data_IF_162664283231
#
_entry.id   IF_162664283231
#
_cell.length_a   1.000
_cell.length_b   1.000
_cell.length_c   1.000
_cell.angle_alpha   90.00
_cell.angle_beta   90.00
_cell.angle_gamma   90.00
#
_symmetry.space_group_name_H-M   'P 1'
#
loop_
_entity.id
_entity.type
_entity.pdbx_description
1 polymer ?
#
# COMPACT_ATOMS: atom_id res chain seq x y z
N UNK A 1 -1.86 17.92 4.49
CA UNK A 1 -1.49 15.85 4.32
C UNK A 1 -2.32 14.88 4.35
N UNK A 2 -2.39 13.99 2.86
CA UNK A 2 -3.13 13.00 2.57
C UNK A 2 -2.50 11.46 2.84
N UNK A 3 -3.35 10.68 3.00
CA UNK A 3 -2.45 9.22 3.08
C UNK A 3 -3.04 8.57 1.36
N UNK A 4 -1.73 8.19 0.95
CA UNK A 4 -1.60 7.28 -0.24
C UNK A 4 -0.77 6.38 0.09
N UNK A 5 -1.28 5.31 -0.64
CA UNK A 5 -0.35 3.85 -0.42
C UNK A 5 0.01 3.52 -1.71
N UNK A 6 1.17 3.15 -2.01
CA UNK A 6 1.89 2.54 -3.44
C UNK A 6 2.80 1.16 -3.38
N UNK A 7 2.09 -0.09 -4.15
CA UNK A 7 3.06 -0.75 -3.96
C UNK A 7 4.11 -0.52 -5.28
N UNK A 8 5.81 -1.05 -5.39
CA UNK A 8 6.39 -1.01 -6.11
C UNK A 8 6.13 -2.28 -6.87
N UNK A 9 6.78 -1.97 -8.42
CA UNK A 9 6.88 -3.38 -9.20
C UNK A 9 7.91 -3.79 -8.11
N UNK A 10 7.58 -5.55 -8.59
CA UNK A 10 9.30 -6.38 -8.20
C UNK A 10 10.10 -6.51 -9.40
N UNK A 11 11.60 -6.70 -9.11
CA UNK A 11 12.63 -6.34 -9.93
C UNK A 11 12.55 -7.64 -11.44
N UNK A 12 11.67 -8.84 -10.96
CA UNK A 12 11.53 -9.52 -11.97
C UNK A 12 10.50 -8.99 -12.91
N UNK A 13 9.57 -8.38 -12.40
CA UNK A 13 8.50 -7.74 -13.35
C UNK A 13 8.88 -6.56 -14.63
N UNK A 14 9.54 -5.69 -13.69
CA UNK A 14 10.78 -4.66 -13.79
C UNK A 14 11.77 -4.76 -15.25
N UNK A 15 12.41 -6.15 -14.73
CA UNK A 15 13.13 -6.94 -16.21
C UNK A 15 12.28 -7.54 -17.20
N UNK A 16 11.42 -7.90 -17.28
CA UNK A 16 10.34 -8.27 -18.00
C UNK A 16 9.87 -7.23 -18.79
N UNK A 17 9.35 -6.14 -18.45
CA UNK A 17 8.64 -4.90 -19.56
C UNK A 17 9.72 -4.01 -19.52
N UNK A 18 11.13 -3.96 -19.25
CA UNK A 18 12.08 -3.37 -19.93
C UNK A 18 13.19 -4.36 -20.01
N UNK A 19 12.92 -5.31 -21.35
CA UNK A 19 14.37 -6.06 -21.58
C UNK A 19 15.60 -5.65 -21.61
N UNK A 20 16.46 -6.15 -21.27
CA UNK A 20 17.69 -5.16 -21.43
C UNK A 20 17.75 -4.58 -20.08
N UNK A 21 17.33 -3.81 -19.26
CA UNK A 21 17.68 -3.10 -18.28
C UNK A 21 17.77 -3.63 -17.36
N UNK A 22 18.65 -3.69 -16.04
CA UNK A 22 19.05 -3.78 -14.71
C UNK A 22 18.56 -3.02 -13.86
N UNK A 23 17.70 -3.80 -12.49
CA UNK A 23 17.52 -2.96 -11.43
C UNK A 23 18.17 -3.75 -10.62
N UNK A 24 18.27 -2.45 -9.19
CA UNK A 24 18.26 -2.94 -7.86
C UNK A 24 17.36 -2.40 -6.92
N UNK A 25 16.86 -2.95 -6.50
CA UNK A 25 16.05 -3.01 -5.18
C UNK A 25 16.40 -2.69 -4.12
N UNK A 26 15.93 -1.74 -3.38
CA UNK A 26 15.98 -0.55 -2.35
C UNK A 26 15.35 -1.40 -1.00
N UNK A 27 15.88 -1.89 -0.26
CA UNK A 27 15.71 -3.23 0.74
C UNK A 27 14.18 -2.37 1.94
N UNK A 28 13.75 -1.09 2.08
CA UNK A 28 12.85 -1.33 2.81
C UNK A 28 11.53 -1.14 2.26
N UNK A 29 11.45 -0.25 1.17
CA UNK A 29 10.25 0.03 0.50
C UNK A 29 9.91 -0.40 -0.74
N UNK A 30 11.10 -1.46 -1.24
CA UNK A 30 11.12 -2.84 -2.55
C UNK A 30 11.07 -1.73 -3.95
N UNK A 31 11.36 -0.05 -3.52
CA UNK A 31 11.52 1.22 -5.22
C UNK A 31 12.83 0.12 -5.58
N UNK A 32 12.64 -0.21 -6.81
CA UNK A 32 13.76 -0.62 -7.38
C UNK A 32 14.17 0.53 -8.65
N UNK A 33 15.46 1.02 -8.66
CA UNK A 33 16.39 1.88 -9.09
C UNK A 33 16.92 1.00 -10.24
N UNK A 34 16.88 2.13 -11.75
CA UNK A 34 17.48 1.46 -12.88
C UNK A 34 19.61 1.37 -12.50
N UNK A 35 19.92 0.59 -12.60
CA UNK A 35 21.68 0.53 -12.37
C UNK A 35 22.34 0.12 -13.34
N UNK A 36 21.15 -0.41 -15.10
CA UNK A 36 21.67 -0.67 -16.60
C UNK A 36 20.83 -0.08 -17.07
N UNK A 37 21.03 0.45 -18.29
CA UNK A 37 22.09 1.21 -18.55
C UNK A 37 22.49 2.42 -17.71
N UNK A 38 23.57 3.10 -16.82
CA UNK A 38 23.53 3.78 -16.13
C UNK A 38 23.27 5.05 -16.80
N UNK A 39 22.31 5.91 -15.51
CA UNK A 39 21.72 7.46 -16.00
C UNK A 39 20.76 7.78 -16.57
N UNK A 40 19.83 6.05 -16.68
CA UNK A 40 18.86 6.07 -17.22
C UNK A 40 17.33 6.30 -16.68
N UNK A 41 16.77 6.64 -16.54
CA UNK A 41 15.04 6.91 -15.52
C UNK A 41 14.52 6.49 -15.98
N UNK A 42 13.42 5.79 -15.62
CA UNK A 42 12.37 5.41 -15.72
C UNK A 42 10.89 6.53 -15.38
N UNK A 43 9.74 6.55 -15.65
CA UNK A 43 8.69 7.33 -15.29
C UNK A 43 8.03 6.64 -13.91
N UNK A 44 8.31 7.33 -13.10
CA UNK A 44 7.36 6.85 -11.89
C UNK A 44 5.99 5.69 -11.96
N UNK A 45 5.37 6.30 -12.99
CA UNK A 45 4.02 5.61 -13.25
C UNK A 45 4.55 3.82 -13.52
N UNK A 46 5.50 4.05 -14.50
CA UNK A 46 6.37 2.33 -14.93
C UNK A 46 6.76 1.86 -13.54
N UNK A 47 7.05 2.47 -12.83
CA UNK A 47 7.74 1.60 -11.36
C UNK A 47 6.83 1.11 -10.64
N UNK A 48 5.45 1.40 -10.62
CA UNK A 48 3.96 1.23 -9.97
C UNK A 48 3.47 0.15 -10.43
N UNK A 49 3.11 -0.94 -9.34
CA UNK A 49 1.58 -1.48 -9.60
C UNK A 49 0.91 -1.64 -9.40
N UNK A 50 0.62 -0.56 -8.41
CA UNK A 50 -0.92 -0.03 -7.42
C UNK A 50 -0.75 1.25 -6.57
N UNK A 51 -1.44 2.11 -6.58
CA UNK A 51 -1.53 3.48 -6.19
C UNK A 51 -3.04 3.61 -5.73
N UNK A 52 -3.16 3.87 -4.19
CA UNK A 52 -4.92 4.12 -3.84
C UNK A 52 -4.26 5.49 -3.34
N UNK A 53 -5.49 6.03 -3.04
CA UNK A 53 -5.84 7.40 -2.43
C UNK A 53 -6.80 7.03 -1.30
N UNK A 54 -6.59 7.24 -0.22
CA UNK A 54 -7.44 6.90 1.49
C UNK A 54 -8.11 7.90 1.24
N UNK A 55 -7.64 9.64 1.18
CA UNK A 55 -7.75 10.83 1.97
C UNK A 55 -7.14 11.49 2.35
N UNK A 56 -7.73 12.68 2.92
CA UNK A 56 -7.01 13.89 3.26
C UNK A 56 -7.36 13.76 5.01
N UNK A 57 -6.50 14.50 5.54
CA UNK A 57 -6.29 13.99 7.39
C UNK A 57 -8.10 14.11 7.67
N UNK A 58 -8.50 15.45 7.34
CA UNK A 58 -10.02 14.74 7.46
C UNK A 58 -10.65 13.37 7.21
N UNK A 59 -10.53 13.43 5.97
CA UNK A 59 -11.30 11.86 5.45
C UNK A 59 -10.98 10.80 6.62
N UNK A 60 -9.53 10.83 6.68
CA UNK A 60 -9.03 9.46 7.54
C UNK A 60 -9.47 9.65 9.01
N UNK A 61 -9.18 11.00 9.35
CA UNK A 61 -10.08 10.92 11.01
C UNK A 61 -11.64 10.54 10.79
N UNK A 62 -12.55 10.65 10.11
CA UNK A 62 -14.31 10.69 9.57
C UNK A 62 -13.94 8.73 9.58
N UNK A 63 -13.03 8.11 8.51
CA UNK A 63 -12.91 6.61 8.62
C UNK A 63 -12.29 6.15 9.79
N UNK A 64 -11.58 6.54 10.24
CA UNK A 64 -11.34 6.00 11.71
C UNK A 64 -12.74 5.58 12.56
N UNK A 65 -13.01 6.68 12.95
CA UNK A 65 -14.22 6.96 13.71
C UNK A 65 -15.28 5.93 13.20
N UNK A 66 -15.17 5.56 11.85
CA UNK A 66 -16.60 5.15 11.37
C UNK A 66 -16.29 3.19 11.65
N UNK A 67 -15.03 3.07 10.98
CA UNK A 67 -14.31 1.23 11.36
C UNK A 67 -14.02 1.74 13.00
N UNK A 68 -14.28 2.46 13.41
CA UNK A 68 -13.85 1.94 15.17
C UNK A 68 -14.95 1.25 15.55
N UNK A 69 -16.37 1.44 15.01
CA UNK A 69 -17.19 0.45 15.25
C UNK A 69 -17.20 -1.21 14.49
N UNK A 70 -16.37 -1.69 13.80
CA UNK A 70 -16.19 -3.08 13.50
C UNK A 70 -14.79 -3.19 14.21
N UNK A 71 -13.99 -2.67 14.30
CA UNK A 71 -12.99 -2.82 15.09
C UNK A 71 -12.53 -2.82 16.21
N UNK A 72 -11.90 -3.82 16.76
CA UNK A 72 -11.48 -3.90 18.27
C UNK A 72 -10.61 -2.44 18.84
N UNK A 73 -9.63 -2.71 19.88
CA UNK A 73 -8.85 -1.45 20.46
C UNK A 73 -7.54 -1.93 20.42
N UNK A 74 -7.34 -3.12 19.31
CA UNK A 74 -6.24 -3.79 19.38
C UNK A 74 -6.02 -3.40 17.71
N UNK A 75 -6.68 -2.95 16.89
CA UNK A 75 -7.04 -3.10 15.69
C UNK A 75 -5.48 -2.69 14.99
N UNK A 76 -5.57 -3.84 13.72
CA UNK A 76 -4.15 -3.80 12.95
C UNK A 76 -4.45 -2.47 12.09
N UNK A 77 -5.63 -2.19 11.86
CA UNK A 77 -6.08 -1.32 10.72
C UNK A 77 -5.37 0.16 11.21
N UNK A 78 -6.02 -0.02 12.52
CA UNK A 78 -5.84 1.57 12.78
C UNK A 78 -4.69 1.82 13.53
N UNK A 79 -4.09 0.76 13.67
CA UNK A 79 -2.35 0.93 13.77
C UNK A 79 -1.55 0.90 13.12
N UNK A 80 -1.86 -0.02 11.85
CA UNK A 80 -0.87 -0.01 10.91
C UNK A 80 -0.73 1.09 9.20
N UNK A 81 -2.70 1.40 9.28
CA UNK A 81 -2.92 2.21 8.43
C UNK A 81 -3.18 3.33 8.57
N UNK A 82 -3.97 3.80 9.55
CA UNK A 82 -5.27 5.27 10.06
C UNK A 82 -4.48 5.48 11.61
N UNK A 83 -3.02 5.62 11.60
CA UNK A 83 -2.58 5.71 13.00
C UNK A 83 -2.19 7.47 12.72
N UNK A 84 -2.15 7.85 13.76
CA UNK A 84 -1.99 9.19 13.73
C UNK A 84 -0.74 10.03 13.83
N UNK A 85 -0.29 10.04 12.44
CA UNK A 85 0.99 10.77 12.21
C UNK A 85 1.73 10.16 10.51
N UNK A 86 2.68 11.49 10.57
CA UNK A 86 3.28 11.49 9.07
C UNK A 86 3.01 9.91 8.59
N UNK A 87 2.83 9.38 7.63
CA UNK A 87 2.58 8.33 6.85
C UNK A 87 3.64 8.27 5.74
N UNK A 88 4.39 8.97 5.59
CA UNK A 88 5.32 9.23 4.26
C UNK A 88 6.26 8.68 4.90
N UNK A 89 6.53 7.22 3.90
CA UNK A 89 8.07 6.37 3.97
C UNK A 89 7.45 5.41 5.23
N UNK A 90 6.22 4.75 5.88
CA UNK A 90 5.71 3.84 6.49
C UNK A 90 5.44 2.63 5.47
N UNK A 91 5.87 1.40 5.69
CA UNK A 91 5.77 0.45 4.83
C UNK A 91 5.13 -0.47 5.99
N UNK A 92 4.35 -1.19 5.47
CA UNK A 92 3.59 -2.50 5.52
C UNK A 92 3.91 -3.72 4.51
N UNK A 93 5.25 -4.46 5.67
CA UNK A 93 5.47 -6.00 5.14
C UNK A 93 4.64 -6.98 4.94
N UNK A 94 4.56 -7.84 3.83
CA UNK A 94 3.88 -9.44 4.00
C UNK A 94 3.38 -9.75 5.10
N UNK A 95 4.42 -10.28 6.02
CA UNK A 95 3.94 -10.41 7.65
C UNK A 95 3.12 -9.85 8.26
N UNK A 96 2.79 -9.36 7.70
CA UNK A 96 1.56 -8.16 8.71
C UNK A 96 0.30 -7.95 7.64
N UNK A 97 0.37 -8.72 6.74
CA UNK A 97 -1.26 -8.81 5.65
C UNK A 97 -2.39 -9.27 6.48
N UNK A 98 -1.87 -10.43 6.97
CA UNK A 98 -2.94 -11.30 7.90
C UNK A 98 -3.32 -10.70 8.64
N UNK A 99 -3.00 -9.68 9.56
CA UNK A 99 -3.66 -9.36 10.23
C UNK A 99 -4.64 -8.10 9.98
N UNK A 100 -4.29 -7.48 8.68
CA UNK A 100 -5.09 -6.97 8.18
C UNK A 100 -6.36 -7.16 7.66
N UNK A 101 -6.15 -8.25 6.86
CA UNK A 101 -7.14 -9.42 6.23
C UNK A 101 -8.16 -9.81 6.95
N UNK A 102 -8.07 -10.07 7.77
CA UNK A 102 -9.06 -10.53 8.91
C UNK A 102 -9.93 -9.19 9.63
N UNK A 103 -9.50 -7.90 9.49
CA UNK A 103 -10.17 -7.07 9.71
C UNK A 103 -11.03 -6.45 8.61
N UNK A 104 -10.27 -6.40 7.28
CA UNK A 104 -11.16 -6.05 6.32
C UNK A 104 -12.32 -6.72 5.78
N UNK A 105 -11.96 -8.17 6.44
CA UNK A 105 -13.58 -8.84 5.62
C UNK A 105 -14.54 -8.69 6.56
N UNK A 106 -14.37 -7.67 7.98
CA UNK A 106 -15.65 -7.28 8.96
C UNK A 106 -15.67 -5.99 8.22
N UNK A 107 -15.74 -4.77 7.36
CA UNK A 107 -15.41 -4.10 6.68
C UNK A 107 -16.25 -4.20 4.76
N UNK A 108 -15.91 -4.92 4.63
CA UNK A 108 -16.62 -5.51 3.58
C UNK A 108 -17.59 -5.86 3.94
N UNK A 109 -18.15 -6.26 4.74
CA UNK A 109 -19.57 -6.75 5.23
C UNK A 109 -20.43 -5.28 5.60
N UNK A 110 -19.85 -4.57 5.72
CA UNK A 110 -20.86 -2.71 5.74
C UNK A 110 -21.36 -2.53 4.87
N UNK A 111 -22.58 -1.53 5.60
CA UNK A 111 -23.62 -0.98 4.81
C UNK A 111 -23.19 0.29 3.82
N UNK A 112 -22.02 0.81 4.95
CA UNK A 112 -21.62 1.99 4.93
C UNK A 112 -20.32 2.18 3.19
N UNK A 113 -20.76 2.70 2.66
CA UNK A 113 -20.04 2.42 0.95
C UNK A 113 -18.44 3.21 1.23
N UNK A 114 -17.85 4.04 1.62
CA UNK A 114 -17.07 4.44 2.00
C UNK A 114 -16.11 3.96 2.61
N UNK A 115 -16.57 2.54 3.73
CA UNK A 115 -15.99 1.67 4.72
C UNK A 115 -15.59 0.68 4.00
N UNK A 116 -16.70 0.50 3.27
CA UNK A 116 -16.60 -0.76 1.89
C UNK A 116 -15.40 -0.40 0.80
N UNK A 117 -15.67 0.97 0.56
CA UNK A 117 -14.84 1.38 -0.44
C UNK A 117 -12.96 1.58 0.04
N UNK A 118 -13.26 1.74 1.02
CA UNK A 118 -11.60 1.44 1.94
C UNK A 118 -10.75 0.13 1.95
N UNK A 119 -11.92 -0.66 2.41
CA UNK A 119 -11.85 -2.40 2.76
C UNK A 119 -11.06 -3.27 1.05
N UNK A 120 -11.69 -2.56 0.42
CA UNK A 120 -11.80 -2.95 -1.27
C UNK A 120 -10.36 -2.44 -1.63
N UNK A 121 -10.13 -1.48 -1.24
CA UNK A 121 -8.86 -0.17 -1.88
C UNK A 121 -8.10 -1.01 -1.55
N UNK A 122 -7.80 -1.26 0.22
CA UNK A 122 -6.56 -1.65 0.99
C UNK A 122 -6.40 -3.21 0.62
N UNK A 123 -7.53 -4.45 0.10
CA UNK A 123 -7.24 -5.83 -0.35
C UNK A 123 -6.47 -5.51 -1.40
N UNK A 124 -6.55 -4.34 -2.53
CA UNK A 124 -6.25 -4.59 -3.52
C UNK A 124 -5.03 -4.31 -3.72
N UNK A 125 -4.44 -3.24 -2.84
CA UNK A 125 -2.78 -3.09 -2.74
C UNK A 125 -2.36 -4.38 -1.91
N UNK A 126 -2.64 -5.35 -0.53
CA UNK A 126 -2.17 -6.56 -0.53
C UNK A 126 -2.21 -7.73 -1.31
N UNK A 127 -2.83 -7.64 -2.50
CA UNK A 127 -2.68 -8.53 -3.50
C UNK A 127 -1.76 -8.24 -4.54
N UNK A 128 -1.51 -7.13 -4.94
CA UNK A 128 -0.27 -5.99 -5.35
C UNK A 128 1.01 -7.00 -4.98
N UNK A 129 0.96 -6.02 -3.59
CA UNK A 129 2.26 -6.16 -2.61
C UNK A 129 2.43 -8.05 -2.76
N UNK A 130 1.68 -8.80 -2.56
CA UNK A 130 2.14 -9.90 -2.48
C UNK A 130 2.70 -10.42 -3.87
N UNK A 131 1.72 -10.27 -5.26
CA UNK A 131 1.86 -10.68 -6.35
C UNK A 131 3.60 -10.15 -7.29
N UNK A 132 3.54 -8.64 -6.52
CA UNK A 132 5.47 -8.12 -6.60
C UNK A 132 6.22 -8.75 -5.52
N UNK A 133 5.79 -9.22 -4.68
CA UNK A 133 7.05 -9.58 -3.48
C UNK A 133 7.12 -8.23 -2.91
N UNK A 134 6.58 -7.17 -3.01
CA UNK A 134 6.96 -6.73 -2.19
C UNK A 134 5.92 -5.54 -1.47
N UNK A 135 6.59 -4.96 -0.33
CA UNK A 135 5.72 -3.91 0.76
C UNK A 135 4.29 -2.58 -0.32
N UNK A 136 3.67 -3.03 0.66
CA UNK A 136 3.03 -1.43 0.59
C UNK A 136 3.64 -0.44 1.13
N UNK A 137 3.83 0.85 0.56
CA UNK A 137 4.72 1.85 1.00
C UNK A 137 3.35 3.50 1.19
N UNK A 138 3.48 3.79 2.26
CA UNK A 138 2.79 5.02 2.30
C UNK A 138 3.43 6.37 2.03
N UNK A 139 3.09 7.24 1.33
CA UNK A 139 3.98 8.49 0.88
C UNK A 139 2.20 9.77 0.74
#
# INVERSE_FOLDING_TARGET
MSLKAIVFKGMLALEQEFPGYRFEREPISGECEVVYPDGARIPWEAVKVCEQWFGNVSHIGTLRGRIARYVGKASALKRLVLYSGSHAGDVIEEARFGELEGELALLEASSDEYVGGFAVALRTLIGAARQERNPIVFV
#
